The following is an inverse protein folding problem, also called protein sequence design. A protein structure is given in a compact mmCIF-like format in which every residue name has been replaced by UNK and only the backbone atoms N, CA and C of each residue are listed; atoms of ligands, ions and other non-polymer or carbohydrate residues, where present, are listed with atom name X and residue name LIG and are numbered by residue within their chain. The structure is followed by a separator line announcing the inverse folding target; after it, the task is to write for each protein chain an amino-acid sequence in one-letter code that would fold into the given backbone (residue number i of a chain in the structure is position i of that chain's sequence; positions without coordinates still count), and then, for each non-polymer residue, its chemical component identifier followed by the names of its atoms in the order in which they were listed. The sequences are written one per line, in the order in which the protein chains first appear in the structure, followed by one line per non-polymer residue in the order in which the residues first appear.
data_IF_151708788582
#
_entry.id   IF_151708788582
#
_cell.length_a   1.000
_cell.length_b   1.000
_cell.length_c   1.000
_cell.angle_alpha   90.00
_cell.angle_beta   90.00
_cell.angle_gamma   90.00
#
_symmetry.space_group_name_H-M   'P 1'
#
loop_
_entity.id
_entity.type
_entity.pdbx_description
1 polymer ?
#
# COMPACT_ATOMS: atom_id res chain seq x y z
N UNK A 1 -0.61 -7.60 -24.16
CA UNK A 1 0.28 -7.21 -22.79
C UNK A 1 1.17 -6.58 -22.61
N UNK A 2 0.85 -5.70 -21.56
CA UNK A 2 2.39 -4.25 -21.54
C UNK A 2 3.20 -4.64 -20.39
N UNK A 3 4.44 -5.30 -20.44
CA UNK A 3 5.02 -5.26 -19.13
C UNK A 3 5.31 -3.90 -18.77
N UNK A 4 5.04 -3.36 -17.96
CA UNK A 4 5.44 -1.85 -16.80
C UNK A 4 6.62 -2.67 -16.28
N UNK A 5 7.73 -2.34 -16.47
CA UNK A 5 9.13 -2.88 -15.89
C UNK A 5 9.04 -1.05 -15.26
N UNK A 6 9.10 -0.74 -13.56
CA UNK A 6 9.25 0.56 -13.47
C UNK A 6 10.86 0.40 -12.51
N UNK A 7 11.73 1.19 -12.99
CA UNK A 7 12.76 1.09 -12.20
C UNK A 7 12.47 2.30 -10.88
N UNK A 8 11.88 2.18 -9.77
CA UNK A 8 12.15 3.10 -8.82
C UNK A 8 13.33 3.10 -8.13
N UNK A 9 14.22 1.91 -8.20
CA UNK A 9 15.45 1.75 -7.50
C UNK A 9 17.01 1.90 -8.53
N UNK A 10 16.67 2.01 -9.17
CA UNK A 10 18.33 2.42 -9.87
C UNK A 10 18.59 4.10 -9.92
N UNK A 11 18.14 4.44 -9.18
CA UNK A 11 18.50 5.82 -8.76
C UNK A 11 19.45 6.04 -7.49
N UNK A 12 20.00 4.61 -7.20
CA UNK A 12 21.21 4.49 -6.22
C UNK A 12 22.42 4.40 -6.56
N UNK A 13 22.54 4.71 -8.29
CA UNK A 13 23.98 3.97 -8.73
C UNK A 13 24.04 5.37 -9.93
N UNK A 14 22.61 6.40 -9.78
CA UNK A 14 23.30 7.49 -10.47
C UNK A 14 23.01 8.75 -10.29
N UNK A 15 23.91 9.69 -10.52
CA UNK A 15 24.77 11.16 -9.80
C UNK A 15 23.20 11.95 -10.29
N UNK A 16 22.22 12.59 -9.42
CA UNK A 16 21.45 13.42 -9.26
C UNK A 16 21.48 14.74 -10.71
N UNK A 17 22.45 14.58 -10.76
CA UNK A 17 22.77 16.09 -11.92
C UNK A 17 22.93 15.47 -13.29
N UNK A 18 22.83 14.35 -13.84
CA UNK A 18 22.42 14.30 -15.12
C UNK A 18 21.37 13.29 -15.29
N UNK A 19 20.45 13.58 -16.11
CA UNK A 19 19.41 13.06 -16.65
C UNK A 19 19.42 12.14 -17.99
N UNK A 20 20.66 12.31 -18.42
CA UNK A 20 21.36 11.78 -20.20
C UNK A 20 21.94 10.54 -19.65
N UNK A 21 21.35 9.44 -19.43
CA UNK A 21 22.05 8.44 -19.05
C UNK A 21 21.54 6.98 -20.12
N UNK A 22 22.27 7.15 -21.17
CA UNK A 22 21.70 6.14 -21.89
C UNK A 22 21.80 4.59 -21.62
N UNK A 23 21.03 3.94 -20.92
CA UNK A 23 20.99 2.74 -20.70
C UNK A 23 21.23 1.61 -22.14
N UNK A 24 22.30 1.36 -22.24
CA UNK A 24 22.23 -0.01 -23.12
C UNK A 24 21.57 -0.87 -22.73
N UNK A 25 19.96 -1.24 -23.31
CA UNK A 25 19.68 -2.55 -23.01
C UNK A 25 20.22 -3.86 -23.99
N UNK A 26 20.59 -4.49 -23.10
CA UNK A 26 21.09 -5.80 -24.07
C UNK A 26 20.27 -6.58 -25.36
N UNK A 27 18.77 -6.16 -25.19
CA UNK A 27 17.51 -6.86 -25.75
C UNK A 27 17.13 -6.29 -26.50
N UNK A 28 17.03 -6.35 -27.43
CA UNK A 28 16.84 -5.66 -29.02
C UNK A 28 15.60 -5.95 -29.25
N UNK A 29 14.38 -6.05 -28.46
CA UNK A 29 12.69 -6.37 -29.09
C UNK A 29 11.91 -5.57 -29.36
N UNK A 30 11.51 -5.40 -30.37
CA UNK A 30 10.39 -3.97 -30.90
C UNK A 30 9.22 -4.09 -30.00
N UNK A 31 8.78 -5.15 -28.62
CA UNK A 31 7.76 -4.82 -27.94
C UNK A 31 7.86 -4.23 -26.75
N UNK A 32 9.45 -3.67 -26.43
CA UNK A 32 10.25 -2.65 -25.24
C UNK A 32 9.93 -1.64 -25.75
N UNK A 33 9.03 -1.03 -25.02
CA UNK A 33 9.21 0.75 -25.03
C UNK A 33 10.23 0.93 -23.87
N UNK A 34 11.23 1.88 -23.95
CA UNK A 34 11.72 2.14 -22.96
C UNK A 34 11.03 3.91 -22.70
N UNK A 35 10.94 4.57 -21.55
CA UNK A 35 10.76 5.58 -21.48
C UNK A 35 11.34 6.41 -20.15
N UNK A 36 12.11 7.82 -21.00
CA UNK A 36 13.01 8.52 -19.72
C UNK A 36 12.28 9.45 -19.12
N UNK A 37 12.05 9.51 -17.87
CA UNK A 37 11.85 10.66 -17.16
C UNK A 37 12.26 11.51 -15.94
N UNK A 38 12.22 12.42 -15.60
CA UNK A 38 12.95 13.06 -14.20
C UNK A 38 12.36 12.22 -13.35
N UNK A 39 12.80 11.76 -12.25
CA UNK A 39 13.05 11.30 -10.96
C UNK A 39 11.96 11.75 -10.21
N UNK A 40 10.64 11.20 -10.26
CA UNK A 40 9.33 12.09 -9.63
C UNK A 40 8.85 11.06 -8.73
N UNK A 41 9.89 10.16 -8.35
CA UNK A 41 9.00 8.70 -7.60
C UNK A 41 7.93 7.65 -8.18
N UNK A 42 8.21 6.78 -7.60
CA UNK A 42 8.09 5.15 -8.28
C UNK A 42 6.36 5.44 -8.95
N UNK A 43 5.10 6.78 -7.74
CA UNK A 43 3.78 6.60 -8.49
C UNK A 43 3.73 7.38 -9.90
N UNK A 44 4.75 8.75 -9.98
CA UNK A 44 4.94 9.40 -10.95
C UNK A 44 5.26 8.12 -12.40
N UNK A 45 6.19 7.40 -12.35
CA UNK A 45 6.90 6.72 -13.29
C UNK A 45 5.66 5.62 -13.84
N UNK A 46 4.81 4.83 -12.38
CA UNK A 46 4.20 4.17 -12.98
C UNK A 46 2.87 4.82 -13.80
N UNK A 47 2.39 6.14 -13.47
CA UNK A 47 1.28 6.70 -13.70
C UNK A 47 2.08 6.98 -15.33
N UNK A 48 2.99 7.36 -15.79
CA UNK A 48 3.82 7.30 -17.44
C UNK A 48 3.62 6.22 -17.58
N UNK A 49 3.60 4.97 -17.26
CA UNK A 49 3.81 3.79 -17.81
C UNK A 49 2.18 3.33 -18.17
N UNK A 50 1.47 3.49 -17.20
CA UNK A 50 -0.10 3.42 -17.50
C UNK A 50 -0.50 4.54 -19.05
N UNK A 51 0.20 5.90 -19.00
CA UNK A 51 -0.51 6.47 -19.97
C UNK A 51 0.16 6.60 -21.34
N UNK A 52 1.23 5.31 -21.18
CA UNK A 52 1.59 5.04 -22.58
C UNK A 52 1.56 3.55 -23.09
N UNK A 53 0.96 2.82 -21.93
CA UNK A 53 0.21 1.43 -22.21
C UNK A 53 -0.86 1.28 -23.37
N UNK A 54 -0.14 0.38 -24.64
CA UNK A 54 -1.21 0.36 -25.85
C UNK A 54 -2.31 -1.21 -25.51
N UNK A 55 -1.77 -1.76 -24.84
CA UNK A 55 -2.07 -2.96 -24.50
C UNK A 55 -3.93 -3.35 -23.95
N UNK A 56 -4.45 -4.08 -23.49
CA UNK A 56 -5.61 -4.55 -23.15
C UNK A 56 -5.79 -4.37 -21.63
N UNK A 57 -4.29 -5.42 -21.14
CA UNK A 57 -4.25 -5.38 -19.70
C UNK A 57 -2.86 -4.85 -18.94
N UNK A 58 -2.61 -4.21 -18.29
CA UNK A 58 -1.53 -3.51 -17.63
C UNK A 58 -1.22 -4.62 -16.14
N UNK A 59 0.03 -4.55 -15.97
CA UNK A 59 0.83 -5.67 -15.21
C UNK A 59 1.85 -4.43 -14.70
N UNK A 60 2.27 -4.57 -13.16
CA UNK A 60 3.56 -4.20 -12.54
C UNK A 60 4.82 -5.20 -12.43
N UNK A 61 5.62 -4.76 -12.39
CA UNK A 61 6.56 -5.56 -12.14
C UNK A 61 7.55 -4.89 -11.38
N UNK A 62 8.05 -5.45 -10.36
CA UNK A 62 9.04 -4.45 -9.69
C UNK A 62 10.97 -4.98 -10.43
N UNK A 63 11.49 -4.12 -10.67
CA UNK A 63 12.78 -4.81 -11.18
C UNK A 63 13.86 -5.64 -10.66
N UNK A 64 13.42 -6.21 -8.89
CA UNK A 64 14.48 -6.20 -8.34
C UNK A 64 13.77 -7.92 -8.09
N UNK A 65 12.33 -8.21 -8.74
CA UNK A 65 12.01 -9.57 -8.56
C UNK A 65 11.92 -10.16 -10.04
N UNK A 66 11.20 -11.00 -10.18
CA UNK A 66 11.07 -12.30 -11.28
C UNK A 66 9.65 -12.52 -11.56
N UNK A 67 9.62 -13.84 -12.61
CA UNK A 67 8.22 -14.18 -12.80
C UNK A 67 8.96 -15.50 -13.31
N UNK A 68 7.61 -16.64 -12.68
CA UNK A 68 7.95 -17.90 -13.36
C UNK A 68 7.56 -17.84 -14.80
N UNK A 69 7.61 -19.08 -15.37
CA UNK A 69 7.54 -19.28 -16.87
C UNK A 69 5.83 -19.14 -16.80
N UNK A 70 5.34 -19.36 -18.10
CA UNK A 70 4.01 -19.58 -18.42
C UNK A 70 3.10 -17.92 -17.40
N UNK A 71 3.72 -17.12 -16.87
CA UNK A 71 3.47 -15.96 -16.17
C UNK A 71 2.18 -15.23 -16.89
N UNK A 72 2.44 -14.81 -18.16
CA UNK A 72 2.00 -14.27 -19.02
C UNK A 72 0.82 -14.78 -19.89
N UNK A 73 0.90 -16.22 -20.29
CA UNK A 73 0.39 -16.53 -21.00
C UNK A 73 -0.88 -16.92 -20.00
N UNK A 74 -0.71 -17.40 -18.95
CA UNK A 74 -1.63 -18.14 -18.17
C UNK A 74 -2.74 -16.75 -17.82
N UNK A 75 -2.00 -15.29 -17.49
CA UNK A 75 -2.86 -13.94 -17.09
C UNK A 75 -3.76 -14.11 -18.20
N UNK A 76 -3.59 -13.78 -20.10
CA UNK A 76 -3.63 -13.63 -20.68
C UNK A 76 -4.98 -14.80 -21.06
N UNK A 77 -4.97 -16.06 -21.18
CA UNK A 77 -5.93 -16.54 -21.03
C UNK A 77 -7.17 -16.40 -19.69
N UNK A 78 -6.09 -16.09 -18.95
CA UNK A 78 -7.76 -16.02 -17.39
C UNK A 78 -8.60 -14.88 -17.84
N UNK A 79 -7.91 -13.54 -17.92
CA UNK A 79 -8.10 -12.23 -18.34
C UNK A 79 -9.24 -12.28 -19.13
N UNK A 80 -9.19 -12.62 -20.65
CA UNK A 80 -9.52 -13.01 -21.99
C UNK A 80 -11.33 -14.11 -21.22
N UNK A 81 -11.26 -15.07 -20.77
CA UNK A 81 -11.66 -15.56 -20.41
C UNK A 81 -13.35 -15.29 -19.59
N UNK A 82 -12.69 -14.62 -18.76
CA UNK A 82 -14.01 -14.06 -18.02
C UNK A 82 -14.04 -12.56 -17.60
N UNK A 83 -13.51 -11.64 -18.77
CA UNK A 83 -13.78 -10.29 -19.23
C UNK A 83 -13.81 -9.03 -17.49
N UNK A 84 -12.70 -9.40 -16.86
CA UNK A 84 -12.75 -8.69 -15.49
C UNK A 84 -11.87 -7.55 -15.21
N UNK A 85 -12.54 -6.66 -14.88
CA UNK A 85 -11.55 -5.46 -14.21
C UNK A 85 -10.14 -5.02 -14.06
N UNK A 86 -10.10 -6.43 -12.72
CA UNK A 86 -9.26 -6.37 -11.56
C UNK A 86 -8.97 -8.17 -11.83
N UNK A 87 -7.71 -8.35 -12.06
CA UNK A 87 -7.46 -9.82 -11.04
C UNK A 87 -6.61 -9.57 -10.06
N UNK A 88 -7.25 -10.45 -8.79
CA UNK A 88 -6.08 -10.43 -7.88
C UNK A 88 -5.59 -11.78 -7.83
N UNK A 89 -3.87 -12.04 -8.11
CA UNK A 89 -3.05 -13.14 -7.83
C UNK A 89 -2.75 -13.63 -6.40
N UNK A 90 -1.95 -14.72 -6.55
CA UNK A 90 -1.41 -15.22 -5.76
C UNK A 90 0.09 -14.80 -5.98
N UNK A 91 1.03 -14.73 -5.05
CA UNK A 91 2.16 -14.93 -5.32
C UNK A 91 3.44 -16.01 -4.54
N UNK A 92 4.90 -15.84 -5.26
CA UNK A 92 5.55 -16.41 -4.84
C UNK A 92 6.54 -15.58 -4.08
N UNK A 93 6.53 -16.13 -2.55
CA UNK A 93 7.38 -15.41 -1.28
C UNK A 93 8.86 -16.01 -1.38
N UNK A 94 9.90 -15.18 -1.98
CA UNK A 94 11.44 -15.63 -1.26
C UNK A 94 12.04 -15.55 -0.32
N UNK A 95 12.42 -15.32 0.96
CA UNK A 95 12.92 -14.26 1.72
C UNK A 95 14.53 -15.06 1.30
N UNK A 96 15.59 -14.35 1.40
CA UNK A 96 16.70 -14.40 1.32
C UNK A 96 17.82 -13.73 2.87
N UNK A 97 18.49 -14.28 3.29
CA UNK A 97 19.78 -13.74 4.30
C UNK A 97 20.32 -12.70 3.86
N UNK A 98 21.29 -12.71 4.65
CA UNK A 98 22.72 -11.46 4.24
C UNK A 98 23.70 -12.08 3.40
N UNK A 99 23.60 -13.13 3.10
CA UNK A 99 24.21 -13.99 2.27
C UNK A 99 23.67 -14.41 0.79
N UNK A 100 22.59 -13.89 0.77
CA UNK A 100 21.74 -14.02 -0.35
C UNK A 100 21.35 -15.85 -0.17
N UNK A 101 21.31 -16.46 0.99
CA UNK A 101 20.78 -17.72 0.76
C UNK A 101 19.02 -17.81 1.18
N UNK A 102 18.64 -18.77 0.52
CA UNK A 102 17.00 -18.77 0.57
C UNK A 102 16.87 -19.61 2.35
N UNK A 103 16.10 -18.61 2.77
CA UNK A 103 15.67 -18.85 4.35
C UNK A 103 14.28 -19.11 4.67
N UNK A 104 13.65 -19.20 3.69
CA UNK A 104 12.28 -19.85 3.54
C UNK A 104 11.49 -19.21 2.03
N UNK A 105 10.53 -19.89 1.40
CA UNK A 105 9.95 -19.46 0.21
C UNK A 105 8.48 -20.18 0.46
N UNK A 106 7.52 -20.30 -0.17
CA UNK A 106 6.36 -20.44 -0.68
C UNK A 106 5.17 -19.60 -1.08
N UNK A 107 4.33 -20.29 -1.67
CA UNK A 107 2.80 -19.60 -2.14
C UNK A 107 2.00 -18.71 -0.59
N UNK A 108 1.66 -17.38 -1.76
CA UNK A 108 1.07 -16.91 -0.52
C UNK A 108 -0.17 -16.42 -1.84
N UNK A 109 -1.47 -16.73 -1.11
CA UNK A 109 -2.93 -16.69 -1.66
C UNK A 109 -3.47 -15.24 -1.23
N UNK A 110 -4.16 -15.01 -1.81
CA UNK A 110 -5.21 -14.18 -1.24
C UNK A 110 -6.28 -14.31 0.11
N UNK A 111 -6.04 -13.79 0.69
CA UNK A 111 -7.24 -14.56 2.38
C UNK A 111 -8.63 -14.74 1.80
N UNK A 112 -8.80 -14.49 0.57
CA UNK A 112 -10.54 -15.30 -0.20
C UNK A 112 -10.39 -14.92 -1.35
N UNK A 113 -10.87 -16.30 -2.24
CA UNK A 113 -11.05 -16.10 -2.83
C UNK A 113 -12.40 -15.67 -3.35
N UNK A 114 -12.20 -13.93 -4.40
CA UNK A 114 -12.95 -12.71 -4.16
C UNK A 114 -13.63 -12.97 -6.07
N UNK A 115 -14.81 -13.04 -5.68
CA UNK A 115 -15.64 -12.92 -6.85
C UNK A 115 -16.73 -11.62 -6.74
N UNK A 116 -16.75 -10.70 -7.58
CA UNK A 116 -17.26 -9.75 -7.31
C UNK A 116 -17.81 -9.99 -9.13
N UNK A 117 -19.25 -9.21 -9.29
CA UNK A 117 -20.04 -9.12 -10.56
C UNK A 117 -20.29 -7.28 -10.10
N UNK A 118 -20.32 -7.02 -9.88
CA UNK A 118 -21.08 -5.39 -9.14
C UNK A 118 -20.24 -4.45 -8.43
N UNK A 119 -20.20 -2.99 -8.74
CA UNK A 119 -19.08 -2.50 -7.78
C UNK A 119 -19.81 -2.45 -6.53
N UNK A 120 -20.65 -2.56 -6.38
CA UNK A 120 -21.54 -2.79 -4.83
C UNK A 120 -20.92 -3.75 -4.21
N UNK A 121 -20.98 -5.38 -4.60
CA UNK A 121 -20.37 -6.54 -3.97
C UNK A 121 -18.82 -6.46 -4.04
N UNK A 122 -18.25 -5.87 -5.19
CA UNK A 122 -16.69 -5.17 -4.80
C UNK A 122 -16.37 -4.49 -3.39
N UNK A 123 -17.29 -2.93 -3.46
CA UNK A 123 -17.37 -2.06 -2.13
C UNK A 123 -17.57 -3.03 -0.78
N UNK A 124 -18.41 -3.73 -0.94
CA UNK A 124 -18.60 -4.18 0.41
C UNK A 124 -17.67 -5.38 0.83
N UNK A 125 -17.07 -6.30 -0.33
CA UNK A 125 -16.50 -7.39 -0.08
C UNK A 125 -14.94 -7.12 0.05
N UNK A 126 -14.47 -6.58 -0.88
CA UNK A 126 -12.98 -6.61 -1.32
C UNK A 126 -12.12 -4.93 -1.03
N UNK A 127 -13.26 -4.35 -1.09
CA UNK A 127 -12.53 -2.47 -0.65
C UNK A 127 -12.06 -2.33 0.65
N UNK A 128 -12.84 -3.01 1.30
CA UNK A 128 -12.63 -2.70 3.10
C UNK A 128 -11.20 -3.62 3.60
N UNK A 129 -10.50 -4.56 2.64
CA UNK A 129 -9.00 -5.47 2.47
C UNK A 129 -7.98 -4.21 1.92
N UNK A 130 -8.35 -3.11 1.59
CA UNK A 130 -7.42 -2.09 1.00
C UNK A 130 -7.72 -0.79 1.62
N UNK A 131 -8.91 -0.34 1.68
CA UNK A 131 -8.77 0.79 2.46
C UNK A 131 -8.43 0.95 3.73
N UNK A 132 -8.28 0.30 4.62
CA UNK A 132 -7.38 0.38 6.01
C UNK A 132 -7.91 -0.56 7.00
N UNK A 133 -7.34 -0.26 8.33
CA UNK A 133 -7.73 -0.90 9.31
C UNK A 133 -9.17 0.09 10.04
N UNK A 134 -10.50 -1.13 9.99
CA UNK A 134 -11.50 -0.35 10.68
C UNK A 134 -11.84 -0.49 12.39
N UNK A 135 -12.64 0.00 13.20
CA UNK A 135 -12.76 0.01 14.55
C UNK A 135 -12.56 -1.64 14.79
N UNK A 136 -13.21 -2.14 14.05
CA UNK A 136 -13.43 -4.16 14.18
C UNK A 136 -12.15 -4.52 14.28
N UNK A 137 -11.62 -4.11 13.03
CA UNK A 137 -10.20 -5.03 12.72
C UNK A 137 -9.37 -4.70 14.23
N UNK A 138 -9.51 -3.20 14.49
CA UNK A 138 -8.42 -3.02 16.02
C UNK A 138 -9.21 -3.93 16.86
N UNK A 139 -10.60 -4.20 17.63
CA UNK A 139 -10.90 -4.69 18.34
C UNK A 139 -10.76 -6.21 18.45
N UNK A 140 -10.91 -6.94 17.08
CA UNK A 140 -10.78 -7.85 16.74
C UNK A 140 -9.50 -8.53 17.30
N UNK A 141 -8.57 -7.63 16.44
CA UNK A 141 -6.61 -7.68 17.10
C UNK A 141 -6.43 -7.61 18.13
N UNK A 142 -6.86 -7.06 18.81
CA UNK A 142 -6.88 -6.59 20.33
C UNK A 142 -7.04 -7.69 21.31
N UNK A 143 -7.71 -8.69 20.29
CA UNK A 143 -8.31 -10.06 21.64
C UNK A 143 -7.52 -10.95 20.69
N UNK A 144 -6.93 -11.09 19.74
CA UNK A 144 -5.77 -11.90 18.97
C UNK A 144 -4.24 -11.75 19.73
N UNK A 145 -3.73 -12.77 19.29
CA UNK A 145 -1.99 -13.39 19.19
C UNK A 145 -1.50 -12.62 17.58
N UNK A 146 -2.50 -12.67 16.75
CA UNK A 146 -2.07 -12.36 15.28
C UNK A 146 -1.69 -11.07 15.35
N UNK A 147 -0.60 -10.86 14.27
CA UNK A 147 -0.34 -9.39 13.53
C UNK A 147 -1.38 -8.92 12.74
N UNK A 148 -1.19 -7.63 13.27
CA UNK A 148 -2.65 -6.36 12.69
C UNK A 148 -2.36 -6.72 11.49
N UNK A 149 -1.36 -6.61 10.54
CA UNK A 149 -1.17 -6.64 8.87
C UNK A 149 -2.13 -7.73 8.58
N UNK A 150 -2.45 -9.40 9.63
CA UNK A 150 -3.17 -10.06 8.83
C UNK A 150 -4.87 -9.92 9.20
N UNK A 151 -4.92 -8.79 8.89
CA UNK A 151 -6.60 -8.03 9.03
C UNK A 151 -6.82 -7.63 7.13
N UNK A 152 -5.62 -7.27 7.08
CA UNK A 152 -5.66 -6.65 5.49
C UNK A 152 -5.16 -7.50 4.26
N UNK A 153 -5.27 -7.57 3.00
CA UNK A 153 -4.47 -7.85 2.09
C UNK A 153 -3.36 -7.17 1.88
N UNK A 154 -2.39 -7.75 1.04
CA UNK A 154 -1.35 -7.46 1.07
C UNK A 154 -1.79 -6.28 -0.45
N UNK A 155 -1.39 -5.43 -0.54
CA UNK A 155 -1.64 -4.24 -1.07
C UNK A 155 -1.14 -4.31 -2.21
N UNK A 156 0.34 -5.09 -2.76
CA UNK A 156 0.74 -4.32 -3.99
C UNK A 156 0.33 -4.60 -5.09
N UNK A 157 0.58 -3.61 -5.82
CA UNK A 157 -0.29 -3.74 -7.23
C UNK A 157 0.79 -5.01 -8.43
N UNK A 158 1.69 -4.85 -8.23
CA UNK A 158 2.53 -6.30 -9.05
C UNK A 158 1.47 -7.67 -8.73
N UNK A 159 0.85 -7.94 -7.44
CA UNK A 159 -0.06 -9.21 -7.91
C UNK A 159 -1.42 -8.93 -8.72
N UNK A 160 -1.36 -7.58 -8.62
CA UNK A 160 -3.25 -7.54 -9.59
C UNK A 160 -2.80 -7.16 -11.45
N UNK A 161 -3.86 -7.44 -11.74
CA UNK A 161 -3.15 -7.49 -13.52
C UNK A 161 -4.73 -6.42 -13.82
N UNK A 162 -5.11 -5.48 -14.52
CA UNK A 162 -5.98 -4.85 -14.30
C UNK A 162 -5.75 -4.15 -15.83
N UNK A 163 -7.52 -4.36 -16.14
CA UNK A 163 -8.26 -3.89 -17.19
C UNK A 163 -7.25 -2.34 -17.65
N UNK A 164 -6.81 -2.36 -18.60
CA UNK A 164 -6.54 -0.90 -19.06
C UNK A 164 -7.44 0.12 -19.06
N UNK A 165 -8.19 -0.22 -19.80
CA UNK A 165 -9.74 0.65 -20.40
C UNK A 165 -10.34 1.36 -18.82
N UNK A 166 -10.73 -0.03 -18.34
CA UNK A 166 -10.89 0.38 -16.73
C UNK A 166 -10.03 1.46 -15.91
N UNK A 167 -8.88 1.37 -15.76
CA UNK A 167 -8.15 2.05 -15.61
C UNK A 167 -8.57 3.54 -15.94
N UNK A 168 -8.45 3.78 -17.38
CA UNK A 168 -8.14 5.06 -18.05
C UNK A 168 -9.64 5.73 -17.69
N UNK A 169 -11.14 4.68 -18.01
CA UNK A 169 -12.14 5.62 -17.54
C UNK A 169 -12.37 5.62 -16.80
N UNK A 170 -12.10 5.41 -15.57
CA UNK A 170 -11.98 5.93 -13.93
C UNK A 170 -11.07 6.51 -13.59
N UNK A 171 -9.87 7.29 -14.72
CA UNK A 171 -9.23 8.20 -14.14
C UNK A 171 -8.44 7.49 -13.47
N UNK A 172 -7.99 5.82 -12.69
CA UNK A 172 -7.45 5.64 -11.64
C UNK A 172 -5.88 5.73 -11.95
N UNK A 173 -5.13 5.93 -11.08
CA UNK A 173 -3.97 6.93 -11.21
C UNK A 173 -3.31 7.03 -9.64
N UNK A 174 -1.97 6.49 -9.61
CA UNK A 174 -1.35 6.70 -8.41
C UNK A 174 -1.22 8.42 -7.64
N UNK A 175 -1.29 8.23 -6.85
CA UNK A 175 -1.26 9.91 -5.95
C UNK A 175 0.36 10.14 -5.56
N UNK A 176 1.10 10.69 -6.23
CA UNK A 176 2.86 10.88 -6.17
C UNK A 176 2.97 11.89 -4.91
N UNK A 177 1.96 12.04 -4.08
CA UNK A 177 2.01 12.22 -3.10
C UNK A 177 2.26 11.38 -1.66
N UNK A 178 1.67 10.34 -1.88
CA UNK A 178 1.86 8.93 -1.12
C UNK A 178 3.11 8.66 -1.71
N UNK A 179 4.26 8.39 -0.51
CA UNK A 179 5.33 7.84 -1.03
C UNK A 179 5.57 6.33 -0.42
N UNK A 180 4.87 6.00 0.44
CA UNK A 180 4.34 4.29 1.36
C UNK A 180 3.28 4.02 1.42
N UNK A 181 2.35 3.29 0.49
CA UNK A 181 1.82 2.36 0.68
C UNK A 181 0.64 3.16 -0.32
N UNK A 182 1.53 3.56 -1.63
CA UNK A 182 0.85 3.95 -2.49
C UNK A 182 0.13 2.83 -3.42
N UNK A 183 0.17 1.65 -3.17
CA UNK A 183 -0.26 0.53 -3.71
C UNK A 183 -1.12 0.34 -3.09
N UNK A 184 -1.45 0.37 -2.07
CA UNK A 184 -2.68 -0.04 -1.37
C UNK A 184 -3.42 1.30 -1.86
N UNK A 185 -3.27 2.10 -1.63
CA UNK A 185 -4.19 3.50 -2.62
C UNK A 185 -4.41 3.50 -3.51
N UNK A 186 -3.87 3.05 -4.17
CA UNK A 186 -4.37 3.07 -6.07
C UNK A 186 -5.02 1.19 -6.04
N UNK A 187 -4.89 0.59 -5.49
CA UNK A 187 -5.91 -0.52 -5.32
C UNK A 187 -7.35 0.01 -4.70
N UNK A 188 -7.19 0.34 -3.54
CA UNK A 188 -8.48 0.78 -3.07
C UNK A 188 -9.34 1.90 -3.48
N UNK A 189 -8.49 2.94 -4.53
CA UNK A 189 -9.68 3.72 -5.30
C UNK A 189 -9.78 3.33 -6.74
N UNK A 190 -9.13 1.92 -7.06
CA UNK A 190 -9.57 1.07 -8.22
C UNK A 190 -10.79 -0.01 -7.92
N UNK A 191 -10.67 -0.35 -6.52
CA UNK A 191 -11.88 -1.64 -6.02
C UNK A 191 -12.59 -0.62 -5.46
N UNK A 192 -13.26 0.99 -5.52
CA UNK A 192 -14.16 1.92 -5.49
C UNK A 192 -15.14 1.87 -6.61
N UNK A 193 -14.10 1.12 -7.93
CA UNK A 193 -15.30 1.33 -9.18
C UNK A 193 -15.26 0.27 -9.83
N UNK A 194 -14.01 -0.66 -9.72
CA UNK A 194 -14.73 -2.07 -10.22
C UNK A 194 -15.83 -2.91 -9.99
N UNK A 195 -16.44 -3.10 -11.25
CA UNK A 195 -17.75 -4.21 -11.49
C UNK A 195 -17.21 -5.49 -10.95
N UNK A 196 -16.57 -6.40 -11.96
CA UNK A 196 -15.78 -7.40 -11.92
C UNK A 196 -14.08 -7.62 -11.16
N UNK A 197 -14.01 -8.69 -10.13
CA UNK A 197 -12.91 -8.60 -9.47
C UNK A 197 -13.19 -10.61 -9.71
N UNK A 198 -11.84 -10.76 -9.74
CA UNK A 198 -11.78 -12.60 -9.64
C UNK A 198 -10.30 -12.92 -9.46
N UNK A 199 -10.27 -14.01 -8.70
CA UNK A 199 -8.85 -13.93 -7.85
C UNK A 199 -8.62 -15.74 -8.80
N UNK A 200 -6.97 -15.15 -9.26
CA UNK A 200 -6.46 -16.64 -9.56
C UNK A 200 -5.54 -17.17 -8.15
N UNK A 201 -5.86 -18.16 -7.99
CA UNK A 201 -5.22 -18.63 -6.99
C UNK A 201 -3.97 -19.33 -7.78
N UNK A 202 -3.00 -18.62 -8.02
CA UNK A 202 -1.65 -19.11 -8.40
C UNK A 202 -0.48 -18.13 -7.89
N UNK A 203 0.81 -18.56 -7.60
CA UNK A 203 1.91 -18.34 -7.22
C UNK A 203 2.83 -17.83 -8.45
N UNK A 204 2.71 -17.21 -9.88
CA UNK A 204 3.69 -16.93 -10.84
C UNK A 204 4.91 -15.54 -10.28
N UNK A 205 4.57 -15.05 -10.14
CA UNK A 205 4.94 -13.41 -9.53
C UNK A 205 5.84 -14.00 -8.25
N UNK A 206 7.16 -14.03 -8.24
CA UNK A 206 8.27 -14.70 -7.55
C UNK A 206 8.73 -12.73 -6.58
N UNK A 207 8.05 -12.56 -5.34
CA UNK A 207 8.45 -11.52 -4.89
C UNK A 207 9.55 -12.00 -3.63
N UNK A 208 10.80 -11.31 -3.89
CA UNK A 208 11.70 -11.71 -2.97
C UNK A 208 12.66 -10.98 -2.07
N UNK A 209 12.17 -10.98 -0.91
CA UNK A 209 12.55 -9.84 0.81
C UNK A 209 13.85 -9.97 0.69
N UNK A 210 15.15 -9.26 0.94
CA UNK A 210 16.24 -8.84 0.92
C UNK A 210 16.52 -8.26 2.12
N UNK A 211 17.80 -8.20 3.10
CA UNK A 211 17.77 -7.55 4.21
C UNK A 211 18.54 -6.07 3.53
N UNK A 212 18.53 -5.82 2.22
CA UNK A 212 19.23 -4.71 2.03
C UNK A 212 18.23 -3.94 0.93
N UNK A 213 17.18 -4.53 0.73
CA UNK A 213 15.48 -4.09 -0.21
C UNK A 213 15.21 -2.42 0.52
N UNK A 214 14.56 -2.31 -0.74
CA UNK A 214 13.92 -0.56 -0.15
C UNK A 214 12.74 -0.46 1.13
N UNK A 215 12.27 -1.62 1.30
CA UNK A 215 11.34 -2.12 2.51
C UNK A 215 11.98 -1.74 3.62
N UNK A 216 13.37 -2.07 3.67
CA UNK A 216 14.03 -1.93 5.09
C UNK A 216 14.64 -0.66 5.35
N UNK A 217 14.45 0.26 4.45
CA UNK A 217 15.15 1.99 5.00
C UNK A 217 13.78 2.86 5.36
N UNK A 218 14.66 3.34 6.37
CA UNK A 218 13.71 3.92 7.15
C UNK A 218 13.67 5.42 6.60
N UNK A 219 12.20 6.30 6.64
CA UNK A 219 12.37 7.12 5.66
C UNK A 219 11.18 8.09 7.00
N UNK A 220 11.78 7.82 8.34
CA UNK A 220 11.30 8.89 9.22
C UNK A 220 10.82 10.31 9.00
N UNK A 221 11.40 10.95 8.35
CA UNK A 221 11.40 12.40 7.87
C UNK A 221 10.41 12.60 6.72
N UNK A 222 10.04 12.23 6.60
CA UNK A 222 8.62 12.40 5.35
C UNK A 222 7.56 11.67 5.84
N UNK A 223 7.75 10.94 6.87
CA UNK A 223 6.25 10.09 7.70
C UNK A 223 5.04 10.77 7.61
N UNK A 224 5.08 12.05 8.34
CA UNK A 224 3.92 12.64 8.68
C UNK A 224 3.12 13.12 7.31
N UNK A 225 4.27 13.88 6.54
CA UNK A 225 3.25 14.32 4.92
C UNK A 225 2.91 12.67 4.53
N UNK A 226 3.55 11.66 4.44
CA UNK A 226 2.84 10.85 3.84
C UNK A 226 1.62 10.37 4.56
N UNK A 227 1.51 10.27 5.90
CA UNK A 227 0.30 9.81 7.07
C UNK A 227 -0.79 11.20 6.24
N UNK A 228 -0.62 11.97 6.32
CA UNK A 228 -1.26 12.94 5.89
C UNK A 228 -2.21 12.67 4.59
N UNK A 229 -0.78 12.53 3.37
CA UNK A 229 -1.92 12.23 1.79
C UNK A 229 -2.46 10.72 2.18
N UNK A 230 -2.21 9.73 2.68
CA UNK A 230 -2.69 8.43 3.20
C UNK A 230 -4.53 8.93 3.78
N UNK A 231 -4.22 9.54 4.60
CA UNK A 231 -5.75 10.46 5.04
C UNK A 231 -6.56 10.79 4.27
N UNK A 232 -5.36 12.00 3.58
CA UNK A 232 -6.79 12.76 2.63
C UNK A 232 -7.49 11.61 1.40
N UNK A 233 -6.66 10.49 0.74
CA UNK A 233 -6.88 9.86 0.07
C UNK A 233 -8.05 8.70 0.32
N UNK A 234 -7.92 8.31 1.70
CA UNK A 234 -8.97 7.53 2.21
C UNK A 234 -10.23 8.23 2.31
N UNK A 235 -9.87 9.97 2.89
CA UNK A 235 -11.67 10.49 3.19
C UNK A 235 -12.15 11.31 1.35
N UNK A 236 -11.45 11.28 0.70
CA UNK A 236 -11.60 11.19 -0.70
C UNK A 236 -12.19 10.08 -1.56
N UNK A 237 -11.72 8.94 -1.27
CA UNK A 237 -12.81 7.17 -1.74
C UNK A 237 -13.76 7.49 -1.24
N UNK A 238 -13.58 7.01 0.72
CA UNK A 238 -15.05 7.39 1.06
C UNK A 238 -16.07 7.92 0.63
N UNK A 239 -15.56 9.45 0.42
CA UNK A 239 -16.49 10.91 0.35
C UNK A 239 -17.31 10.16 -1.39
N UNK A 240 -16.45 10.28 -2.00
CA UNK A 240 -17.03 9.58 -3.32
C UNK A 240 -18.19 8.53 -2.90
N UNK A 241 -17.83 7.65 -2.20
CA UNK A 241 -18.36 6.67 -2.33
C UNK A 241 -19.97 6.90 -1.63
N UNK A 242 -19.69 7.58 -0.58
CA UNK A 242 -21.26 8.19 -0.01
C UNK A 242 -21.99 9.08 -0.94
N UNK A 243 -20.77 10.04 -1.52
CA UNK A 243 -21.99 10.30 -2.92
C UNK A 243 -22.48 9.97 -3.85
N UNK A 244 -22.35 8.45 -4.28
CA UNK A 244 -22.79 6.95 -4.92
C UNK A 244 -24.04 6.58 -4.04
N UNK A 245 -24.27 7.30 -2.83
CA UNK A 245 -25.11 5.94 -1.97
C UNK A 245 -24.43 4.70 -1.18
N UNK A 246 -23.30 4.65 -1.48
CA UNK A 246 -22.66 3.75 -0.30
C UNK A 246 -22.72 4.46 1.27
N UNK A 247 -23.27 3.65 2.26
CA UNK A 247 -22.90 4.34 3.34
C UNK A 247 -21.57 3.54 4.30
N UNK A 248 -20.58 4.47 4.03
CA UNK A 248 -19.49 4.55 4.86
C UNK A 248 -19.18 5.53 5.75
N UNK A 249 -18.29 4.98 7.14
CA UNK A 249 -18.40 5.72 7.60
C UNK A 249 -17.12 5.66 8.49
N UNK A 250 -16.83 7.13 9.33
CA UNK A 250 -15.15 6.93 9.89
C UNK A 250 -14.84 5.67 10.77
N UNK A 251 -15.66 4.80 10.76
CA UNK A 251 -15.17 3.75 11.42
C UNK A 251 -14.81 2.61 10.46
N UNK A 252 -14.86 2.73 9.39
CA UNK A 252 -14.68 1.95 8.51
C UNK A 252 -13.26 2.21 8.44
N UNK A 253 -12.54 2.61 8.37
CA UNK A 253 -10.71 3.26 8.31
C UNK A 253 -10.22 4.32 9.37
N UNK A 254 -10.61 4.68 10.65
CA UNK A 254 -10.52 4.94 11.80
C UNK A 254 -9.18 4.19 12.66
N UNK A 255 -9.13 3.07 12.55
CA UNK A 255 -8.48 2.35 13.01
C UNK A 255 -6.55 2.97 12.51
N UNK A 256 -6.52 2.62 11.48
CA UNK A 256 -5.60 3.10 10.82
C UNK A 256 -5.14 4.49 10.83
N UNK A 257 -5.85 5.46 11.01
CA UNK A 257 -5.60 6.47 11.28
C UNK A 257 -5.40 6.67 12.66
N UNK A 258 -5.74 6.39 13.84
CA UNK A 258 -5.45 6.02 15.35
C UNK A 258 -3.85 5.18 15.14
N UNK A 259 -3.26 4.39 14.33
CA UNK A 259 -2.17 3.89 14.42
C UNK A 259 -1.45 4.32 13.52
N UNK A 260 -1.70 5.32 12.64
CA UNK A 260 -0.52 5.89 12.18
C UNK A 260 0.28 7.27 13.55
N UNK A 261 -1.27 7.73 14.22
CA UNK A 261 -0.74 8.31 16.04
C UNK A 261 0.00 7.82 16.26
N UNK A 262 -0.02 6.37 16.43
CA UNK A 262 0.81 5.14 17.26
C UNK A 262 2.51 5.29 16.48
N UNK A 263 2.30 5.17 15.43
CA UNK A 263 3.36 5.32 14.99
C UNK A 263 4.45 6.53 14.95
N UNK A 264 3.30 7.47 14.78
CA UNK A 264 4.53 8.69 14.55
C UNK A 264 4.74 9.27 16.08
N UNK A 265 4.12 8.81 17.13
CA UNK A 265 4.50 9.14 18.82
C UNK A 265 5.85 8.64 19.13
N UNK A 266 5.67 7.32 18.16
CA UNK A 266 6.87 6.01 18.53
C UNK A 266 7.93 6.49 17.69
N UNK A 267 8.03 7.04 16.29
CA UNK A 267 8.89 7.15 15.26
C UNK A 267 9.61 7.91 15.41
N UNK A 268 8.98 9.70 15.16
CA UNK A 268 9.43 10.94 15.56
C UNK A 268 10.05 11.33 16.02
N UNK A 269 11.53 11.89 16.10
CA UNK A 269 12.25 12.82 17.34
C UNK A 269 10.90 13.88 17.93
N UNK A 270 11.37 14.27 18.73
CA UNK A 270 10.60 15.56 19.52
C UNK A 270 11.07 16.77 18.89
N UNK A 271 11.73 17.05 18.05
CA UNK A 271 11.92 18.07 16.85
C UNK A 271 11.07 18.31 15.63
N UNK A 272 10.17 17.16 15.57
CA UNK A 272 8.72 16.98 15.09
C UNK A 272 7.69 16.50 15.46
N UNK A 273 7.55 17.39 16.91
CA UNK A 273 6.28 17.23 17.62
C UNK A 273 5.19 17.91 17.49
N UNK A 274 5.43 19.35 16.23
CA UNK A 274 4.48 20.25 16.20
C UNK A 274 3.74 20.10 15.14
N UNK A 275 4.44 19.20 13.59
CA UNK A 275 4.16 18.35 12.70
C UNK A 275 3.42 17.12 13.19
N UNK A 276 3.75 16.68 13.81
CA UNK A 276 2.58 15.12 14.37
C UNK A 276 1.39 15.56 15.03
N UNK A 277 1.81 16.90 16.26
CA UNK A 277 0.86 17.69 16.59
C UNK A 277 -0.36 17.94 16.03
N UNK A 278 0.25 18.78 14.72
CA UNK A 278 -0.46 19.08 13.94
C UNK A 278 -1.73 18.03 12.77
N UNK A 279 -1.26 16.48 12.52
CA UNK A 279 -1.40 15.36 11.82
C UNK A 279 -3.03 14.72 12.77
N UNK A 280 -2.20 14.84 14.51
CA UNK A 280 -3.28 14.50 15.60
C UNK A 280 -4.67 15.07 15.59
N UNK A 281 -4.31 16.76 15.23
CA UNK A 281 -4.99 17.68 15.43
C UNK A 281 -6.10 17.93 14.63
N UNK A 282 -5.69 16.94 13.17
CA UNK A 282 -6.69 17.29 11.74
C UNK A 282 -8.07 16.38 12.65
N UNK A 283 -9.49 16.98 11.98
CA UNK A 283 -11.01 16.48 12.42
C UNK A 283 -11.00 15.43 11.91
N UNK A 284 -10.91 14.79 11.06
CA UNK A 284 -10.81 13.39 10.98
C UNK A 284 -10.27 12.41 11.46
N UNK A 285 -8.49 12.69 12.17
CA UNK A 285 -8.05 11.98 13.17
C UNK A 285 -8.57 11.82 14.58
N UNK A 286 -8.95 13.09 14.45
CA UNK A 286 -9.77 13.02 16.12
C UNK A 286 -11.08 12.71 16.04
N UNK A 287 -11.69 12.57 14.66
CA UNK A 287 -13.30 11.94 15.10
C UNK A 287 -12.94 10.11 15.13
N UNK A 288 -12.05 9.55 14.72
CA UNK A 288 -10.76 8.43 14.32
C UNK A 288 -10.83 8.48 15.78
N UNK A 289 -10.09 9.07 16.63
CA UNK A 289 -9.70 9.00 18.27
C UNK A 289 -11.43 8.42 18.94
N UNK A 290 -12.05 9.52 18.61
CA UNK A 290 -13.43 9.44 19.13
C UNK A 290 -13.97 8.12 19.36
N UNK A 291 -13.99 7.76 17.80
CA UNK A 291 -15.13 6.74 17.68
C UNK A 291 -13.92 5.42 18.15
N UNK A 292 -12.91 5.04 18.34
CA UNK A 292 -12.30 3.92 18.48
C UNK A 292 -12.52 3.73 20.25
N UNK A 293 -13.37 2.85 20.64
CA UNK A 293 -13.37 2.41 22.10
C UNK A 293 -12.04 1.53 22.27
N UNK A 294 -11.86 1.76 24.01
CA UNK A 294 -10.86 0.99 24.75
C UNK A 294 -10.87 -0.67 24.07
N UNK A 295 -9.94 -1.09 24.41
CA UNK A 295 -10.18 -2.81 23.90
C UNK A 295 -9.53 -3.46 24.66
N UNK A 296 -9.26 -2.76 25.88
CA UNK A 296 -8.77 -4.11 26.63
C UNK A 296 -6.82 -4.15 26.95
N UNK A 297 -6.36 -4.15 25.71
CA UNK A 297 -5.20 -4.18 25.55
C UNK A 297 -3.97 -2.83 25.83
N UNK A 298 -3.61 -3.32 26.99
CA UNK A 298 -2.51 -1.91 27.34
C UNK A 298 -1.75 -1.55 26.33
N UNK A 299 -1.53 -1.62 25.38
CA UNK A 299 -0.51 -1.51 24.20
C UNK A 299 -1.35 -0.52 23.60
N UNK A 300 -2.74 -0.83 23.30
CA UNK A 300 -3.18 -0.23 22.69
C UNK A 300 -4.16 0.95 23.29
N UNK A 301 -4.67 0.45 24.30
CA UNK A 301 -5.11 1.60 25.62
C UNK A 301 -4.42 3.05 26.11
N UNK A 302 -3.59 2.72 26.22
CA UNK A 302 -2.05 3.97 26.54
C UNK A 302 -2.20 4.73 25.65
N UNK A 303 -1.79 4.06 24.88
CA UNK A 303 -1.46 5.55 23.75
C UNK A 303 -3.12 6.14 23.25
N UNK A 304 -3.83 5.45 23.16
CA UNK A 304 -5.17 5.80 23.03
C UNK A 304 -5.99 6.51 24.11
N UNK A 305 -5.19 6.17 25.05
CA UNK A 305 -6.11 7.47 26.41
C UNK A 305 -4.79 8.43 26.14
N UNK A 306 -3.89 8.69 26.02
CA UNK A 306 -3.05 10.09 25.44
C UNK A 306 -3.16 10.86 24.55
N UNK A 307 -4.05 10.13 23.83
CA UNK A 307 -4.45 10.97 22.38
C UNK A 307 -5.94 11.35 22.61
N UNK A 308 -7.00 10.55 23.39
CA UNK A 308 -8.36 10.91 23.91
C UNK A 308 -8.28 12.22 24.93
N UNK A 309 -7.28 12.09 25.41
CA UNK A 309 -7.18 13.45 26.79
C UNK A 309 -6.24 14.21 26.53
N UNK A 310 -5.94 14.36 25.50
CA UNK A 310 -4.47 15.19 24.82
C UNK A 310 -3.88 15.19 25.41
N UNK A 311 -2.93 14.36 25.75
CA UNK A 311 -1.64 13.54 26.45
C UNK A 311 -0.29 13.52 25.27
N UNK A 312 -0.78 14.07 24.41
CA UNK A 312 0.28 12.91 23.31
C UNK A 312 1.49 13.64 23.39
N UNK A 313 1.60 14.86 23.13
CA UNK A 313 2.68 15.50 23.85
C UNK A 313 3.39 15.48 24.89
N UNK A 314 3.19 15.22 26.22
CA UNK A 314 3.77 14.50 27.43
C UNK A 314 4.70 12.87 26.68
N UNK A 315 3.15 12.02 25.96
CA UNK A 315 3.90 10.63 25.42
C UNK A 315 5.12 11.01 24.50
N UNK A 316 4.75 12.07 23.52
CA UNK A 316 6.29 11.87 22.67
C UNK A 316 7.61 12.01 23.35
N UNK A 317 7.49 12.87 24.42
CA UNK A 317 8.22 13.36 25.28
C UNK A 317 8.73 12.74 25.94
N UNK A 318 8.04 11.56 26.85
CA UNK A 318 8.50 10.24 27.58
C UNK A 318 9.36 8.75 26.51
N UNK A 319 8.41 8.83 25.24
CA UNK A 319 8.91 7.64 24.41
C UNK A 319 10.59 8.29 24.12
N UNK A 320 10.77 9.65 23.63
CA UNK A 320 12.24 10.39 23.02
C UNK A 320 12.77 9.98 24.67
N UNK A 321 12.69 10.67 25.59
CA UNK A 321 13.42 10.29 27.02
C UNK A 321 13.67 8.29 27.34
N UNK A 322 12.50 7.97 26.86
CA UNK A 322 12.72 6.21 26.68
C UNK A 322 13.94 5.81 26.24
N UNK A 323 13.91 6.25 25.08
CA UNK A 323 14.88 6.08 23.85
C UNK A 323 16.39 6.37 23.80
N UNK A 324 16.69 7.37 25.02
CA UNK A 324 17.68 7.67 25.55
C UNK A 324 18.57 6.99 26.27
N UNK A 325 17.66 5.93 26.90
CA UNK A 325 17.92 5.20 27.77
C UNK A 325 17.99 3.69 27.25
N UNK A 326 18.18 3.96 26.01
CA UNK A 326 18.00 2.45 25.17
C UNK A 326 16.78 1.43 25.24
N UNK A 327 15.49 2.14 25.89
CA UNK A 327 14.14 1.38 25.65
C UNK A 327 13.80 1.63 24.26
N UNK A 328 13.19 0.34 23.80
CA UNK A 328 13.01 -0.07 22.23
C UNK A 328 11.20 -0.26 22.61
N UNK A 329 10.57 0.91 21.89
CA UNK A 329 9.32 0.49 21.68
C UNK A 329 8.49 0.10 20.54
N UNK A 330 7.98 -0.91 20.55
CA UNK A 330 7.11 -1.60 19.27
C UNK A 330 5.49 -1.49 19.42
N UNK A 331 4.86 -1.20 18.40
CA UNK A 331 3.43 -1.57 17.77
C UNK A 331 3.37 -3.03 18.07
#
# INVERSE_FOLDING_TARGET
MVLLMISGGLSQYFDKSNCDHNIEFEYKDARIKIIHTCNCGVSAARNTGIENATSDYIIFIDPDDTVKENYFSTIKTFMTSINVDVAILGFYQIVEDKNGNIVKEGEIFPQKNYISNSVEETVRTVLPKYLGYSVEDILKWAKSTEAISKRLEWGAVWRNVYRRDFLNKNQIRFNPSIRLNEDSMFNALGFSRAQKIRTLNKGFYCYTIRPSGAFMKKRDAELVENKTALLEARSNIVNDLNKRGFDFSIKDYAGSNVMSCFELIIKMPFSARRETKKYIRNSIVKESIKVLPFTGRKKVDIPLFALKYDLHVLMIYAVNLGKLFGVQFRL
#
